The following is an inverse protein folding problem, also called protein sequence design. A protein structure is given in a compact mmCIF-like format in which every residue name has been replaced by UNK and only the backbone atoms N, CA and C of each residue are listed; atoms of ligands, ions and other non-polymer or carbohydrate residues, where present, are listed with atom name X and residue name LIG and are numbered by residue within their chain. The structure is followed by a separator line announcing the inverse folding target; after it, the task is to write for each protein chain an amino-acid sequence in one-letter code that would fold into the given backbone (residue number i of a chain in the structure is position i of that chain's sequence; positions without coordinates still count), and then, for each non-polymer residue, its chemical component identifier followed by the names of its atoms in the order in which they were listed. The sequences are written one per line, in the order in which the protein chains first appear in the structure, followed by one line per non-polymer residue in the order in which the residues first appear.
data_IF_534867648484
#
_entry.id   IF_534867648484
#
_cell.length_a   1.000
_cell.length_b   1.000
_cell.length_c   1.000
_cell.angle_alpha   90.00
_cell.angle_beta   90.00
_cell.angle_gamma   90.00
#
_symmetry.space_group_name_H-M   'P 1'
#
loop_
_entity.id
_entity.type
_entity.pdbx_description
1 polymer ?
#
# COMPACT_ATOMS: atom_id res chain seq x y z
N UNK A 1 -28.53 26.16 24.96
CA UNK A 1 -28.19 24.77 25.59
C UNK A 1 -27.43 24.45 23.96
N UNK A 2 -26.85 24.91 23.66
CA UNK A 2 -26.25 24.26 21.91
C UNK A 2 -25.15 23.99 21.79
N UNK A 3 -24.03 23.65 22.85
CA UNK A 3 -22.79 23.97 23.05
C UNK A 3 -22.51 22.68 23.31
N UNK A 4 -22.86 22.01 24.14
CA UNK A 4 -22.45 20.20 24.61
C UNK A 4 -21.97 18.81 23.33
N UNK A 5 -22.95 19.17 22.07
CA UNK A 5 -22.62 18.39 21.25
C UNK A 5 -21.91 18.12 20.47
N UNK A 6 -20.67 18.99 20.56
CA UNK A 6 -19.69 19.51 20.01
C UNK A 6 -18.22 18.22 20.62
N UNK A 7 -18.35 18.13 21.58
CA UNK A 7 -17.25 17.47 22.57
C UNK A 7 -17.46 15.77 22.54
N UNK A 8 -18.75 15.12 22.20
CA UNK A 8 -19.28 14.37 21.71
C UNK A 8 -18.64 13.57 21.21
N UNK A 9 -18.38 13.89 19.61
CA UNK A 9 -18.28 13.99 17.89
C UNK A 9 -16.86 13.51 17.83
N UNK A 10 -16.14 13.74 18.86
CA UNK A 10 -14.35 14.06 18.76
C UNK A 10 -14.06 12.11 18.76
N UNK A 11 -14.86 11.40 19.71
CA UNK A 11 -14.37 9.98 20.21
C UNK A 11 -15.63 9.02 19.23
N UNK A 12 -15.84 8.84 18.29
CA UNK A 12 -16.19 8.17 17.60
C UNK A 12 -15.36 6.89 17.76
N UNK A 13 -15.37 5.83 18.27
CA UNK A 13 -14.92 4.83 18.94
C UNK A 13 -15.29 3.91 17.63
N UNK A 14 -14.89 3.57 16.12
CA UNK A 14 -15.23 2.89 15.40
C UNK A 14 -15.68 1.78 16.04
N UNK A 15 -16.66 0.88 15.76
CA UNK A 15 -16.75 -0.67 16.64
C UNK A 15 -16.06 -0.82 16.01
N UNK A 16 -15.25 -1.94 16.70
CA UNK A 16 -14.86 -2.96 15.97
C UNK A 16 -14.77 -4.02 15.22
N UNK A 17 -14.47 -3.64 13.94
CA UNK A 17 -15.06 -4.81 12.98
C UNK A 17 -15.06 -6.40 13.20
N UNK A 18 -16.05 -7.56 12.83
CA UNK A 18 -15.84 -8.63 13.08
C UNK A 18 -14.67 -9.30 12.39
N UNK A 19 -14.06 -10.07 12.67
CA UNK A 19 -13.37 -11.39 11.87
C UNK A 19 -13.29 -11.71 10.34
N UNK A 20 -15.02 -11.82 10.58
CA UNK A 20 -15.94 -12.18 9.18
C UNK A 20 -15.27 -10.67 8.13
N UNK A 21 -16.11 -9.81 8.72
CA UNK A 21 -15.76 -8.43 8.30
C UNK A 21 -14.51 -8.34 7.55
N UNK A 22 -13.68 -8.10 8.12
CA UNK A 22 -12.10 -7.81 8.16
C UNK A 22 -11.26 -8.88 7.53
N UNK A 23 -11.90 -10.00 7.12
CA UNK A 23 -11.34 -11.22 6.23
C UNK A 23 -11.63 -10.64 4.67
N UNK A 24 -12.87 -10.58 4.49
CA UNK A 24 -13.87 -10.22 3.37
C UNK A 24 -13.23 -8.98 2.61
N UNK A 25 -12.75 -7.97 3.72
CA UNK A 25 -12.26 -6.68 3.44
C UNK A 25 -10.80 -7.11 2.86
N UNK A 26 -9.92 -7.90 3.62
CA UNK A 26 -8.80 -8.46 2.80
C UNK A 26 -8.65 -9.25 1.25
N UNK A 27 -9.87 -10.32 1.48
CA UNK A 27 -10.27 -11.01 0.14
C UNK A 27 -10.43 -10.11 -0.94
N UNK A 28 -11.40 -8.92 -0.88
CA UNK A 28 -11.78 -8.19 -1.77
C UNK A 28 -10.72 -7.42 -2.37
N UNK A 29 -9.78 -6.84 -1.42
CA UNK A 29 -8.45 -5.98 -1.43
C UNK A 29 -7.57 -6.21 -1.98
N UNK A 30 -7.29 -8.42 -2.16
CA UNK A 30 -6.70 -9.17 -2.83
C UNK A 30 -7.14 -9.19 -4.01
N UNK A 31 -8.15 -9.22 -4.51
CA UNK A 31 -8.76 -9.52 -5.90
C UNK A 31 -8.32 -7.81 -6.47
N UNK A 32 -8.87 -6.56 -6.03
CA UNK A 32 -8.13 -5.47 -6.54
C UNK A 32 -6.97 -5.26 -6.88
N UNK A 33 -5.99 -5.94 -5.89
CA UNK A 33 -4.51 -5.33 -6.42
C UNK A 33 -3.68 -6.56 -6.98
N UNK A 34 -4.31 -7.45 -7.14
CA UNK A 34 -4.03 -8.49 -8.14
C UNK A 34 -4.35 -7.99 -9.60
N UNK A 35 -5.72 -7.59 -9.83
CA UNK A 35 -5.95 -6.92 -11.09
C UNK A 35 -5.30 -5.67 -11.16
N UNK A 36 -4.66 -4.71 -10.68
CA UNK A 36 -3.78 -3.61 -10.82
C UNK A 36 -2.36 -4.06 -10.98
N UNK A 37 -1.78 -5.21 -10.13
CA UNK A 37 -0.65 -5.26 -10.03
C UNK A 37 -0.60 -5.89 -11.81
N UNK A 38 -1.09 -7.01 -12.33
CA UNK A 38 -1.15 -7.33 -13.64
C UNK A 38 -0.95 -6.29 -14.48
N UNK A 39 -1.84 -5.50 -14.61
CA UNK A 39 -1.75 -4.31 -15.25
C UNK A 39 -0.20 -3.90 -15.78
N UNK A 40 0.39 -3.88 -14.78
CA UNK A 40 1.85 -3.60 -15.11
C UNK A 40 2.88 -4.69 -15.50
N UNK A 41 2.72 -5.65 -15.81
CA UNK A 41 3.40 -6.68 -16.71
C UNK A 41 2.60 -6.28 -18.77
N UNK A 42 3.39 -6.73 -19.16
CA UNK A 42 3.14 -6.76 -20.23
C UNK A 42 3.34 -8.06 -21.01
N UNK A 43 2.22 -8.64 -21.59
CA UNK A 43 1.79 -10.51 -21.58
C UNK A 43 3.14 -11.19 -22.33
N UNK A 44 3.82 -9.91 -23.19
CA UNK A 44 4.61 -10.95 -23.94
C UNK A 44 5.61 -10.08 -23.92
N UNK A 45 6.65 -9.81 -22.80
CA UNK A 45 7.67 -9.23 -22.09
C UNK A 45 7.55 -9.10 -21.23
N UNK A 46 7.79 -10.14 -20.44
CA UNK A 46 8.55 -9.92 -19.08
C UNK A 46 9.62 -9.33 -18.76
N UNK A 47 9.66 -8.12 -18.39
CA UNK A 47 11.12 -7.33 -17.95
C UNK A 47 12.44 -8.44 -17.85
N UNK A 48 13.43 -8.56 -18.05
CA UNK A 48 14.39 -9.83 -17.96
C UNK A 48 14.59 -9.50 -16.19
N UNK A 49 14.85 -8.27 -15.76
CA UNK A 49 14.44 -7.75 -14.54
C UNK A 49 13.38 -8.36 -13.47
N UNK A 50 12.50 -8.45 -13.66
CA UNK A 50 11.11 -8.95 -13.06
C UNK A 50 10.65 -7.41 -12.58
N UNK A 51 10.93 -6.36 -12.79
CA UNK A 51 10.37 -5.38 -12.36
C UNK A 51 9.80 -4.26 -13.86
N UNK A 52 7.81 -4.80 -13.24
CA UNK A 52 7.17 -3.65 -14.05
C UNK A 52 7.14 -2.87 -14.81
N UNK A 53 6.90 -1.93 -15.71
CA UNK A 53 7.45 -0.71 -16.41
C UNK A 53 6.79 0.35 -15.53
N UNK A 54 5.52 0.04 -15.40
CA UNK A 54 4.14 1.03 -14.36
C UNK A 54 4.06 -0.16 -13.70
N UNK A 55 3.92 -0.16 -12.20
CA UNK A 55 3.34 -0.75 -10.95
C UNK A 55 2.29 -0.28 -10.55
N UNK A 56 0.57 -0.44 -11.58
CA UNK A 56 -0.57 0.34 -10.45
C UNK A 56 -0.59 -0.47 -9.10
N UNK A 57 -0.13 -1.68 -8.52
CA UNK A 57 -0.26 -2.00 -7.49
C UNK A 57 0.36 -1.22 -6.51
N UNK A 58 1.28 -0.67 -6.60
CA UNK A 58 1.94 0.90 -5.87
C UNK A 58 0.89 1.52 -5.05
N UNK A 59 -0.42 1.52 -6.20
CA UNK A 59 -1.56 2.81 -5.13
C UNK A 59 -2.13 1.81 -4.30
N UNK A 60 -2.56 0.01 -4.54
CA UNK A 60 -3.24 -0.37 -3.11
C UNK A 60 -2.23 -0.78 -2.12
N UNK A 61 -0.63 -0.74 -2.51
CA UNK A 61 -0.11 -0.72 -1.19
C UNK A 61 0.16 0.17 -0.40
N UNK A 62 0.50 1.63 -1.06
CA UNK A 62 -0.01 2.37 0.22
C UNK A 62 -1.33 2.80 0.78
N UNK A 63 -2.63 2.23 -0.51
CA UNK A 63 -3.30 3.07 0.33
C UNK A 63 -4.51 1.82 1.42
N UNK A 64 -4.34 0.40 0.96
CA UNK A 64 -5.02 -0.20 1.54
C UNK A 64 -4.33 -0.76 2.96
N UNK A 65 -3.01 -0.10 3.43
CA UNK A 65 -1.93 -0.25 4.46
C UNK A 65 -2.48 0.38 5.55
N UNK A 66 -2.96 2.46 4.54
CA UNK A 66 -3.21 3.14 5.36
C UNK A 66 -4.58 3.05 5.94
N UNK A 67 -5.88 2.50 5.10
CA UNK A 67 -7.25 2.11 5.40
C UNK A 67 -7.73 1.15 6.20
N UNK A 68 -6.78 0.04 5.83
CA UNK A 68 -7.36 -1.43 6.65
C UNK A 68 -5.55 -1.42 7.57
N UNK A 69 -5.17 -1.00 7.58
CA UNK A 69 -3.75 -1.47 8.27
C UNK A 69 -2.65 -3.31 7.95
N UNK A 70 -2.57 -3.53 9.03
CA UNK A 70 -2.33 -5.13 9.23
C UNK A 70 -2.62 -6.12 8.16
N UNK A 71 -4.22 -5.69 7.97
CA UNK A 71 -4.84 -6.09 6.81
C UNK A 71 -4.86 -5.97 5.48
N UNK A 72 -4.73 -4.64 5.53
CA UNK A 72 -4.34 -4.28 4.26
C UNK A 72 -2.71 -4.50 3.59
N UNK A 73 -1.94 -4.68 4.69
CA UNK A 73 -0.47 -5.03 4.59
C UNK A 73 -0.71 -6.14 4.03
N UNK A 74 -1.29 -7.64 4.53
CA UNK A 74 -1.24 -8.73 4.03
C UNK A 74 -2.13 -8.76 2.71
N UNK A 75 -3.29 -8.14 2.72
CA UNK A 75 -3.90 -8.41 1.29
C UNK A 75 -2.57 -7.74 -0.24
N UNK A 76 -1.95 -6.50 -0.02
CA UNK A 76 -0.98 -6.04 -0.64
C UNK A 76 0.07 -6.73 -1.13
N UNK A 77 0.89 -7.61 0.21
CA UNK A 77 2.01 -8.43 0.09
C UNK A 77 1.30 -9.78 -0.67
N UNK A 78 -0.23 -10.68 -0.48
CA UNK A 78 -0.33 -11.59 -0.87
C UNK A 78 -0.62 -11.25 -2.26
N UNK A 79 -1.06 -10.38 -2.67
CA UNK A 79 -1.73 -9.81 -4.29
C UNK A 79 -0.18 -9.59 -5.07
N UNK A 80 0.68 -9.19 -4.03
CA UNK A 80 1.97 -9.43 -5.02
C UNK A 80 2.72 -10.74 -5.13
N UNK A 81 2.63 -11.70 -4.09
CA UNK A 81 3.27 -12.72 -4.42
C UNK A 81 1.98 -13.79 -5.71
N UNK A 82 1.23 -13.52 -5.63
CA UNK A 82 0.35 -14.45 -6.22
C UNK A 82 0.32 -13.69 -8.12
N UNK A 83 0.69 -12.71 -7.81
CA UNK A 83 1.41 -11.73 -9.26
C UNK A 83 2.29 -12.11 -9.81
N UNK A 84 3.82 -12.24 -8.58
CA UNK A 84 4.96 -12.67 -9.09
C UNK A 84 5.19 -14.22 -9.25
N UNK A 85 3.97 -14.99 -8.98
CA UNK A 85 3.83 -15.83 -9.12
C UNK A 85 3.50 -16.54 -10.50
N UNK A 86 2.40 -15.88 -11.09
CA UNK A 86 1.77 -15.98 -12.40
C UNK A 86 2.69 -15.50 -13.55
N UNK A 87 3.70 -13.85 -13.07
CA UNK A 87 4.22 -13.28 -14.32
C UNK A 87 5.68 -13.54 -14.20
N UNK A 88 6.36 -13.57 -13.19
CA UNK A 88 7.73 -14.00 -13.30
C UNK A 88 8.37 -15.39 -12.91
N UNK A 89 7.40 -16.73 -11.84
CA UNK A 89 7.32 -17.17 -12.36
C UNK A 89 8.88 -18.52 -11.78
N UNK A 90 9.73 -17.13 -11.38
CA UNK A 90 11.10 -17.41 -10.30
C UNK A 90 10.93 -16.99 -8.95
N UNK A 91 10.75 -18.45 -7.94
CA UNK A 91 10.26 -18.74 -6.57
C UNK A 91 11.22 -17.75 -5.63
N UNK A 92 12.64 -17.54 -6.01
CA UNK A 92 13.67 -17.11 -5.73
C UNK A 92 13.39 -15.31 -5.72
N UNK A 93 13.38 -14.77 -6.71
CA UNK A 93 12.76 -13.27 -7.04
C UNK A 93 11.13 -13.24 -6.23
N UNK A 94 10.40 -14.05 -6.31
CA UNK A 94 8.92 -14.25 -5.94
C UNK A 94 8.88 -13.84 -4.20
N UNK A 95 10.12 -14.60 -3.74
CA UNK A 95 10.20 -14.83 -2.13
C UNK A 95 10.93 -13.61 -1.59
N UNK A 96 11.67 -12.83 -2.68
CA UNK A 96 12.44 -12.07 -2.36
C UNK A 96 11.66 -10.71 -2.44
N UNK A 97 10.61 -10.90 -3.01
CA UNK A 97 9.56 -9.44 -3.91
C UNK A 97 8.94 -9.62 -2.35
N UNK A 98 8.74 -10.09 -1.30
CA UNK A 98 7.50 -10.24 -0.03
C UNK A 98 8.40 -8.98 0.57
N UNK A 99 10.01 -9.03 0.72
CA UNK A 99 10.23 -7.92 1.98
C UNK A 99 9.83 -6.29 1.47
N UNK A 100 10.04 -5.97 0.04
CA UNK A 100 9.88 -4.53 -0.91
C UNK A 100 8.49 -4.50 -0.72
N UNK A 101 7.69 -5.49 -0.95
CA UNK A 101 6.49 -5.20 -0.55
C UNK A 101 5.68 -5.19 0.46
N UNK A 102 6.29 -5.82 1.21
CA UNK A 102 5.39 -5.50 2.73
C UNK A 102 6.19 -4.18 3.46
N UNK A 103 7.32 -4.05 3.12
CA UNK A 103 7.30 -2.63 3.68
C UNK A 103 7.17 -1.40 2.99
N UNK A 104 6.63 -1.38 1.52
CA UNK A 104 5.88 -0.48 0.94
C UNK A 104 4.27 -0.01 1.60
N UNK A 105 3.82 -1.14 2.08
CA UNK A 105 2.37 -1.39 2.33
C UNK A 105 2.18 -1.19 4.17
N UNK A 106 3.25 -1.47 4.54
CA UNK A 106 3.75 -1.46 6.11
C UNK A 106 4.19 0.17 6.41
N UNK A 107 4.97 0.55 6.12
CA UNK A 107 4.89 1.85 6.77
C UNK A 107 4.50 3.20 6.67
N UNK A 108 3.68 3.29 5.50
CA UNK A 108 2.16 3.88 5.32
C UNK A 108 1.45 3.73 6.55
N UNK A 109 1.00 2.33 6.47
CA UNK A 109 -0.16 1.68 7.37
C UNK A 109 0.47 1.90 8.69
N UNK A 110 1.74 2.15 8.99
CA UNK A 110 2.16 2.15 10.57
C UNK A 110 2.46 3.98 10.91
N UNK A 111 2.85 4.15 9.99
CA UNK A 111 2.32 5.87 10.31
C UNK A 111 1.66 6.87 10.55
N UNK A 112 0.51 6.21 9.46
CA UNK A 112 -0.87 6.72 9.42
C UNK A 112 -1.94 5.82 11.01
N UNK A 113 -1.24 4.80 11.20
CA UNK A 113 -2.09 4.33 12.20
C UNK A 113 -1.51 5.21 13.65
N UNK A 114 -0.30 5.83 13.66
CA UNK A 114 0.14 6.45 14.71
C UNK A 114 -0.63 7.94 14.63
N UNK A 115 -0.55 8.42 13.47
CA UNK A 115 -1.82 10.07 13.58
C UNK A 115 -2.70 9.75 13.75
N UNK A 116 -3.77 8.77 13.36
CA UNK A 116 -5.12 8.66 13.46
C UNK A 116 -5.20 8.01 15.21
N UNK A 117 -4.80 7.31 15.66
CA UNK A 117 -4.77 6.99 17.35
C UNK A 117 -4.64 8.39 18.12
N UNK A 118 -4.02 9.48 17.63
CA UNK A 118 -3.22 10.63 18.04
C UNK A 118 -4.52 11.50 17.91
N UNK A 119 -5.08 11.50 16.72
CA UNK A 119 -5.18 12.90 16.00
C UNK A 119 -7.47 12.48 15.86
N UNK A 120 -7.64 11.00 15.68
CA UNK A 120 -8.75 10.25 14.86
C UNK A 120 -9.02 10.61 13.51
N UNK A 121 -9.54 9.91 12.77
CA UNK A 121 -9.94 10.34 11.38
C UNK A 121 -10.21 12.10 11.01
N UNK A 122 -9.38 13.05 10.88
CA UNK A 122 -9.63 14.06 10.63
C UNK A 122 -8.80 14.74 9.56
N UNK A 123 -9.19 15.97 9.00
CA UNK A 123 -8.31 16.64 8.25
C UNK A 123 -7.03 16.42 7.85
N UNK A 124 -5.98 16.25 9.39
CA UNK A 124 -4.84 16.42 9.20
C UNK A 124 -4.52 15.04 8.50
N UNK A 125 -5.24 13.88 8.76
CA UNK A 125 -4.98 12.64 7.93
C UNK A 125 -4.53 12.52 6.61
N UNK A 126 -5.53 13.76 5.97
CA UNK A 126 -5.79 13.73 4.22
C UNK A 126 -4.72 15.08 4.30
N UNK A 127 -3.72 14.95 4.24
CA UNK A 127 -3.00 16.20 4.24
C UNK A 127 -1.50 15.30 3.22
N UNK A 128 -1.04 16.53 2.22
CA UNK A 128 -0.47 15.97 0.84
C UNK A 128 1.05 16.16 1.48
N UNK A 129 1.02 16.42 2.30
CA UNK A 129 3.19 15.96 3.18
C UNK A 129 3.13 15.00 3.52
N UNK A 130 2.28 14.09 4.23
CA UNK A 130 2.99 13.08 4.92
C UNK A 130 2.43 11.86 4.21
N UNK A 131 1.68 11.90 3.01
CA UNK A 131 1.00 11.01 2.02
C UNK A 131 2.15 11.30 0.73
N UNK A 132 2.83 12.21 0.68
CA UNK A 132 4.02 12.33 -0.41
C UNK A 132 5.47 11.53 0.40
N UNK A 133 5.18 11.92 1.60
CA UNK A 133 6.88 11.43 2.47
C UNK A 133 6.27 9.60 2.59
N UNK A 134 5.51 9.91 3.61
CA UNK A 134 5.49 8.25 3.99
C UNK A 134 4.29 7.58 3.26
N UNK A 135 3.34 8.17 2.91
CA UNK A 135 2.43 7.36 1.73
C UNK A 135 3.61 6.86 0.53
N UNK A 136 4.06 7.44 0.20
CA UNK A 136 4.83 7.10 -1.31
C UNK A 136 6.86 7.01 -1.10
N UNK A 137 7.18 8.39 -0.91
CA UNK A 137 8.54 8.09 -1.12
C UNK A 137 9.64 7.09 -0.07
N UNK A 138 9.28 7.45 0.57
CA UNK A 138 9.96 6.53 1.90
C UNK A 138 9.99 5.01 1.84
N UNK A 139 8.36 4.39 1.55
CA UNK A 139 8.12 2.95 1.18
C UNK A 139 9.07 2.67 0.08
N UNK A 140 8.68 3.77 -0.95
CA UNK A 140 9.27 3.05 -1.99
C UNK A 140 10.47 3.46 -2.52
N UNK A 141 11.49 4.06 -1.92
CA UNK A 141 12.55 4.09 -1.99
C UNK A 141 13.29 3.00 -1.14
N UNK A 142 12.77 2.70 0.33
CA UNK A 142 13.27 1.42 0.83
C UNK A 142 13.02 0.30 0.28
N UNK A 143 11.95 0.26 -0.25
CA UNK A 143 11.34 -1.37 -1.27
C UNK A 143 12.24 -1.15 -2.44
N UNK A 144 12.73 -0.04 -3.08
CA UNK A 144 13.78 -0.17 -4.28
C UNK A 144 14.82 -0.43 -3.99
N UNK A 145 15.72 0.05 -3.08
CA UNK A 145 16.90 -0.77 -2.20
C UNK A 145 16.99 -1.92 -2.24
N UNK A 146 15.86 -2.72 -1.64
CA UNK A 146 16.22 -4.00 -0.97
C UNK A 146 15.74 -4.97 -2.86
N UNK A 147 14.83 -4.18 -3.32
CA UNK A 147 14.63 -4.83 -4.76
C UNK A 147 16.31 -4.63 -5.34
N UNK A 148 16.66 -3.95 -5.87
CA UNK A 148 17.68 -3.56 -6.56
C UNK A 148 19.09 -4.54 -6.27
N UNK A 149 19.21 -4.54 -4.65
CA UNK A 149 20.16 -5.11 -3.69
C UNK A 149 19.79 -7.18 -4.70
N UNK A 150 18.47 -7.06 -3.90
CA UNK A 150 18.11 -8.53 -4.42
C UNK A 150 18.29 -9.24 -5.80
N UNK A 151 17.94 -8.36 -7.38
CA UNK A 151 18.30 -8.56 -8.25
C UNK A 151 19.65 -8.45 -8.02
N UNK A 152 20.28 -7.55 -8.08
CA UNK A 152 22.04 -7.45 -8.49
C UNK A 152 22.88 -8.42 -7.83
N UNK A 153 22.08 -8.89 -6.46
CA UNK A 153 23.15 -10.15 -5.97
C UNK A 153 22.69 -11.01 -6.85
N UNK A 154 21.36 -11.82 -7.99
CA UNK A 154 20.94 -12.96 -8.03
C UNK A 154 20.98 -12.73 -9.57
N UNK A 155 21.31 -11.77 -10.48
CA UNK A 155 21.07 -11.60 -11.50
C UNK A 155 22.02 -10.38 -12.23
N UNK A 156 22.52 -10.22 -13.64
CA UNK A 156 23.27 -9.84 -13.95
C UNK A 156 23.00 -8.09 -14.23
N UNK A 157 21.60 -7.94 -13.53
CA UNK A 157 20.90 -6.76 -13.51
C UNK A 157 21.95 -5.05 -12.67
N UNK A 158 21.98 -4.28 -13.70
CA UNK A 158 22.51 -3.12 -12.35
C UNK A 158 21.87 -2.74 -11.39
N UNK A 159 22.54 -2.83 -10.24
CA UNK A 159 21.81 -2.60 -9.09
C UNK A 159 21.24 -0.87 -9.32
N UNK A 160 22.08 0.31 -9.63
CA UNK A 160 21.19 1.09 -10.35
C UNK A 160 20.21 1.50 -11.27
N UNK A 161 20.21 0.65 -12.57
CA UNK A 161 18.98 0.50 -13.43
C UNK A 161 17.30 -0.38 -12.55
N UNK A 162 17.56 -1.30 -11.97
CA UNK A 162 16.79 -1.41 -10.88
C UNK A 162 16.11 -1.02 -9.80
N UNK A 163 17.03 -0.11 -9.36
CA UNK A 163 16.44 1.02 -7.97
C UNK A 163 15.73 2.24 -9.07
N UNK A 164 16.06 2.78 -10.41
CA UNK A 164 15.70 3.35 -10.98
C UNK A 164 14.31 3.37 -11.36
N UNK A 165 14.18 1.75 -12.19
CA UNK A 165 13.42 1.53 -12.92
C UNK A 165 11.78 1.36 -11.78
N UNK A 166 12.52 0.20 -10.59
CA UNK A 166 11.34 0.18 -9.32
C UNK A 166 10.78 1.86 -8.92
N UNK A 167 11.49 2.91 -8.70
CA UNK A 167 11.32 4.20 -8.57
C UNK A 167 10.32 4.62 -9.66
N UNK A 168 10.59 4.65 -10.55
CA UNK A 168 9.79 5.45 -12.05
C UNK A 168 8.29 4.70 -11.77
N UNK A 169 8.18 2.97 -11.54
CA UNK A 169 7.47 2.37 -11.86
C UNK A 169 6.37 2.45 -10.69
N UNK A 170 6.43 3.05 -9.65
CA UNK A 170 5.91 3.26 -8.20
C UNK A 170 5.45 4.23 -7.71
N UNK A 171 6.54 5.67 -7.49
CA UNK A 171 6.25 6.65 -6.97
C UNK A 171 5.28 7.31 -8.17
N UNK A 172 5.21 7.87 -9.10
CA UNK A 172 4.45 8.52 -10.04
C UNK A 172 3.19 8.07 -10.19
N UNK A 173 2.77 6.90 -10.32
CA UNK A 173 1.39 6.23 -10.41
C UNK A 173 0.82 6.58 -9.14
N UNK A 174 1.37 5.77 -7.95
CA UNK A 174 0.89 6.25 -6.38
C UNK A 174 1.00 7.80 -5.80
N UNK A 175 1.54 8.51 -6.52
CA UNK A 175 1.26 10.23 -6.74
C UNK A 175 -0.42 10.47 -7.26
N UNK A 176 -0.16 10.89 -8.44
CA UNK A 176 -0.91 11.03 -9.91
C UNK A 176 -2.23 10.23 -9.39
N UNK A 177 -1.97 8.79 -9.16
CA UNK A 177 -3.44 8.11 -8.71
C UNK A 177 -3.84 7.96 -7.23
N UNK A 178 -3.03 7.48 -6.87
CA UNK A 178 -3.31 7.08 -5.41
C UNK A 178 -3.41 8.47 -3.79
N UNK A 179 -2.87 10.10 -4.62
CA UNK A 179 -3.34 10.69 -4.16
C UNK A 179 -5.00 11.08 -3.63
N UNK A 180 -5.30 11.06 -4.88
CA UNK A 180 -6.91 12.13 -5.42
C UNK A 180 -7.53 10.41 -4.44
N UNK A 181 -7.17 9.55 -4.80
CA UNK A 181 -8.18 8.09 -4.10
C UNK A 181 -8.35 8.29 -2.64
N UNK A 182 -7.36 8.55 -2.29
CA UNK A 182 -6.87 8.58 -0.63
C UNK A 182 -7.42 10.03 -0.20
N UNK A 183 -7.60 11.23 -0.48
CA UNK A 183 -7.79 12.42 -0.01
C UNK A 183 -9.66 12.41 -0.70
N UNK A 184 -9.77 11.38 -1.39
CA UNK A 184 -11.28 12.22 -1.42
C UNK A 184 -11.71 10.34 -1.40
N UNK A 185 -11.67 9.32 -1.65
CA UNK A 185 -12.43 7.68 -1.14
C UNK A 185 -12.05 7.73 -0.09
N UNK A 186 -10.60 7.64 0.95
CA UNK A 186 -10.15 7.58 1.85
C UNK A 186 -11.35 8.54 3.03
N UNK A 187 -11.41 9.33 2.93
CA UNK A 187 -12.17 10.53 3.56
C UNK A 187 -13.61 9.88 3.68
N UNK A 188 -13.87 9.71 2.61
CA UNK A 188 -15.77 9.05 2.70
C UNK A 188 -15.85 7.86 3.31
N UNK A 189 -14.15 6.95 3.30
CA UNK A 189 -14.70 5.61 3.89
C UNK A 189 -14.63 5.23 5.05
N UNK A 190 -13.73 6.94 5.95
CA UNK A 190 -13.21 7.06 7.24
C UNK A 190 -14.80 7.76 7.76
N UNK A 191 -15.59 8.42 7.57
CA UNK A 191 -16.45 9.00 7.55
C UNK A 191 -17.62 8.42 7.54
N UNK A 192 -17.99 7.27 6.89
CA UNK A 192 -19.15 6.38 7.20
C UNK A 192 -18.36 4.74 7.85
N UNK A 193 -17.25 4.75 8.53
CA UNK A 193 -16.96 3.37 9.17
C UNK A 193 -16.65 2.56 8.79
N UNK A 194 -16.17 2.46 7.80
CA UNK A 194 -15.83 1.78 6.48
C UNK A 194 -14.01 1.33 6.57
N UNK A 195 -13.59 2.00 7.04
CA UNK A 195 -12.19 1.73 7.69
C UNK A 195 -11.77 0.85 8.78
N UNK A 196 -10.94 0.07 8.31
CA UNK A 196 -10.34 -0.49 9.82
C UNK A 196 -9.65 -0.30 10.65
N UNK A 197 -9.69 -0.55 11.87
CA UNK A 197 -8.38 -0.52 12.89
C UNK A 197 -7.83 -2.15 12.90
N UNK A 198 -6.56 -1.91 12.29
CA UNK A 198 -5.63 -2.84 11.81
C UNK A 198 -5.39 -3.52 13.56
N UNK A 199 -4.47 -4.83 13.73
CA UNK A 199 -4.60 -5.33 14.86
C UNK A 199 -3.59 -4.30 15.49
N UNK A 200 -2.90 -3.23 15.42
CA UNK A 200 -2.09 -2.83 15.81
C UNK A 200 -3.04 -1.37 17.03
N UNK A 201 -3.71 -1.56 17.91
CA UNK A 201 -4.13 -0.21 18.94
C UNK A 201 -3.20 0.27 19.10
#
# INVERSE_FOLDING_TARGET
MLMQRNLLGFFSFQKEKSFKQNFLITLTTIGISVILCTLGFEPNSVPPDGIATIWPGAITQVIAGILFGAWGVIATVSAGVIVDIINVNDLYIVFGFIIPAFIQSFIPAFYYRLLIKRYGWNDKIFRFTPFLIYGVIIPNVIGALIAAFLLSSHTNTSFYFAFARWTIANIPIALVLGWPLFKIFGKVMADEGCVVSGWWK
#
